data_IF_487875451886
#
_entry.id   IF_487875451886
#
_cell.length_a   1.000
_cell.length_b   1.000
_cell.length_c   1.000
_cell.angle_alpha   90.00
_cell.angle_beta   90.00
_cell.angle_gamma   90.00
#
_symmetry.space_group_name_H-M   'P 1'
#
loop_
_entity.id
_entity.type
_entity.pdbx_description
1 polymer ?
#
# COMPACT_ATOMS: atom_id res chain seq x y z
N UNK A 1 31.35 0.77 -4.61
CA UNK A 1 30.57 2.48 -4.32
C UNK A 1 28.86 1.88 -4.87
N UNK A 2 28.30 1.75 -4.09
CA UNK A 2 27.05 1.74 -4.66
C UNK A 2 26.21 2.75 -4.08
N UNK A 3 25.77 3.33 -5.11
CA UNK A 3 24.26 4.36 -5.31
C UNK A 3 23.44 4.14 -4.26
N UNK A 4 24.03 5.10 -3.01
CA UNK A 4 23.79 4.88 -1.46
C UNK A 4 22.03 5.28 -1.33
N UNK A 5 21.58 5.22 -0.38
CA UNK A 5 20.29 5.70 -0.25
C UNK A 5 20.41 7.33 -0.01
N UNK A 6 21.97 7.73 0.40
CA UNK A 6 21.60 9.17 -0.04
C UNK A 6 21.37 10.03 -1.33
N UNK A 7 21.90 9.67 -2.19
CA UNK A 7 21.75 9.52 -3.57
C UNK A 7 19.88 9.17 -4.48
N UNK A 8 19.72 8.52 -3.66
CA UNK A 8 18.67 8.12 -4.03
C UNK A 8 17.18 9.22 -3.61
N UNK A 9 17.80 9.54 -2.02
CA UNK A 9 16.98 10.64 -1.60
C UNK A 9 17.01 12.15 -1.98
N UNK A 10 18.19 12.64 -2.57
CA UNK A 10 18.11 13.43 -3.77
C UNK A 10 17.31 13.24 -5.15
N UNK A 11 17.50 12.06 -5.80
CA UNK A 11 17.03 12.14 -7.06
C UNK A 11 15.12 12.32 -6.47
N UNK A 12 14.81 11.84 -5.54
CA UNK A 12 13.37 11.91 -5.20
C UNK A 12 12.57 13.16 -4.78
N UNK A 13 13.99 13.79 -4.17
CA UNK A 13 13.01 15.11 -3.77
C UNK A 13 13.03 16.15 -5.33
N UNK A 14 14.12 15.76 -6.08
CA UNK A 14 13.67 16.19 -7.28
C UNK A 14 12.42 15.90 -8.08
N UNK A 15 12.34 14.57 -8.42
CA UNK A 15 11.03 14.29 -8.73
C UNK A 15 9.70 14.69 -8.07
N UNK A 16 10.17 14.92 -6.55
CA UNK A 16 8.69 15.52 -5.88
C UNK A 16 8.67 16.91 -6.16
N UNK A 17 10.05 17.75 -6.59
CA UNK A 17 9.45 19.07 -7.30
C UNK A 17 8.96 19.35 -8.46
N UNK A 18 9.38 18.36 -9.62
CA UNK A 18 8.47 18.16 -10.82
C UNK A 18 7.33 17.86 -10.93
N UNK A 19 6.88 16.79 -9.95
CA UNK A 19 5.46 16.37 -10.13
C UNK A 19 4.67 16.70 -8.84
N UNK A 20 5.46 17.53 -7.52
CA UNK A 20 4.00 17.68 -6.73
C UNK A 20 3.87 17.12 -5.90
N UNK A 21 4.55 17.06 -4.52
CA UNK A 21 4.17 16.46 -3.30
C UNK A 21 2.32 15.66 -3.57
N UNK A 22 1.70 15.88 -4.51
CA UNK A 22 0.39 15.52 -4.22
C UNK A 22 -0.07 14.54 -5.24
N UNK A 23 1.26 14.55 -6.45
CA UNK A 23 0.65 13.77 -7.86
C UNK A 23 1.49 12.38 -7.38
N UNK A 24 2.71 12.40 -6.43
CA UNK A 24 3.44 11.23 -7.12
C UNK A 24 2.21 10.15 -5.82
N UNK A 25 1.79 10.36 -4.75
CA UNK A 25 1.20 9.48 -3.57
C UNK A 25 -0.64 9.46 -4.34
N UNK A 26 -0.83 10.44 -5.30
CA UNK A 26 -2.63 10.23 -6.08
C UNK A 26 -2.29 9.08 -6.93
N UNK A 27 -0.73 8.92 -7.90
CA UNK A 27 -0.61 7.73 -8.97
C UNK A 27 -0.24 6.28 -8.20
N UNK A 28 0.47 6.56 -7.63
CA UNK A 28 0.96 5.48 -6.15
C UNK A 28 -0.64 4.62 -5.75
N UNK A 29 -1.34 4.95 -5.46
CA UNK A 29 -2.81 5.05 -4.28
C UNK A 29 -3.64 4.34 -5.89
N UNK A 30 -3.81 4.82 -6.93
CA UNK A 30 -4.34 4.50 -8.07
C UNK A 30 -3.97 3.08 -8.63
N UNK A 31 -2.39 3.32 -8.65
CA UNK A 31 -1.39 2.18 -9.42
C UNK A 31 -1.61 0.70 -8.03
N UNK A 32 -1.22 1.02 -6.92
CA UNK A 32 -1.30 0.21 -5.58
C UNK A 32 -2.51 -0.58 -5.61
N UNK A 33 -3.88 0.08 -6.21
CA UNK A 33 -5.32 -0.90 -6.10
C UNK A 33 -5.08 -1.48 -7.53
N UNK A 34 -4.23 -1.65 -8.18
CA UNK A 34 -4.69 -1.88 -9.44
C UNK A 34 -3.59 -3.42 -9.07
N UNK A 35 -2.29 -3.00 -8.14
CA UNK A 35 -1.32 -4.11 -8.23
C UNK A 35 -1.87 -5.04 -7.07
N UNK A 36 -2.54 -4.50 -5.79
CA UNK A 36 -3.46 -5.37 -4.85
C UNK A 36 -4.15 -6.06 -5.78
N UNK A 37 -5.20 -6.42 -6.09
CA UNK A 37 -6.38 -6.46 -6.86
C UNK A 37 -5.14 -7.66 -7.88
N UNK A 38 -4.06 -7.51 -8.32
CA UNK A 38 -3.75 -8.60 -9.17
C UNK A 38 -3.15 -9.34 -8.40
N UNK A 39 -2.12 -8.96 -6.86
CA UNK A 39 -2.10 -9.69 -6.35
C UNK A 39 -3.07 -10.89 -5.44
N UNK A 40 -4.27 -10.48 -5.41
CA UNK A 40 -5.10 -10.84 -4.41
C UNK A 40 -5.55 -12.33 -5.53
N UNK A 41 -5.89 -11.93 -6.77
CA UNK A 41 -6.48 -12.83 -8.19
C UNK A 41 -5.28 -14.00 -8.74
N UNK A 42 -3.95 -13.17 -8.24
CA UNK A 42 -3.08 -14.73 -8.50
C UNK A 42 -3.19 -15.51 -7.09
N UNK A 43 -3.06 -14.74 -5.98
CA UNK A 43 -3.63 -15.92 -4.84
C UNK A 43 -5.01 -16.76 -4.65
N UNK A 44 -5.72 -15.86 -5.25
CA UNK A 44 -6.49 -17.15 -5.32
C UNK A 44 -6.50 -17.97 -6.46
N UNK A 45 -6.20 -18.15 -7.52
CA UNK A 45 -5.65 -19.17 -8.54
C UNK A 45 -4.40 -20.39 -8.01
N UNK A 46 -3.96 -20.06 -6.55
CA UNK A 46 -3.03 -21.00 -6.32
C UNK A 46 -3.69 -22.13 -5.08
N UNK A 47 -4.71 -21.43 -3.75
CA UNK A 47 -5.02 -22.13 -2.72
C UNK A 47 -5.99 -21.30 -1.67
N UNK A 48 -6.84 -21.92 -1.23
CA UNK A 48 -7.91 -21.28 -0.76
C UNK A 48 -7.93 -20.18 -0.06
N UNK A 49 -8.53 -19.13 -0.20
CA UNK A 49 -9.28 -18.24 0.75
C UNK A 49 -8.80 -17.79 2.27
N UNK A 50 -7.79 -16.67 2.17
CA UNK A 50 -7.52 -16.31 2.99
C UNK A 50 -7.35 -14.70 2.65
N UNK A 51 -8.25 -13.83 2.88
CA UNK A 51 -7.82 -12.33 2.82
C UNK A 51 -9.54 -11.35 3.85
N UNK A 52 -9.40 -11.97 4.80
CA UNK A 52 -9.93 -11.48 6.03
C UNK A 52 -9.07 -10.89 6.71
N UNK A 53 -8.66 -9.42 6.55
CA UNK A 53 -8.27 -8.09 7.29
C UNK A 53 -9.14 -6.87 6.66
N UNK A 54 -9.81 -6.16 7.36
CA UNK A 54 -9.87 -5.41 8.22
C UNK A 54 -11.17 -4.75 8.38
N UNK A 55 -11.57 -5.34 9.38
CA UNK A 55 -12.95 -4.14 10.26
C UNK A 55 -12.47 -4.71 11.83
N UNK A 56 -11.98 -4.15 12.42
CA UNK A 56 -12.24 -4.52 14.04
C UNK A 56 -13.01 -4.84 14.61
N UNK A 57 -12.64 -6.08 15.43
CA UNK A 57 -14.12 -6.83 16.49
C UNK A 57 -13.73 -5.28 17.61
N UNK A 58 -14.86 -4.50 17.38
CA UNK A 58 -15.25 -3.64 18.72
C UNK A 58 -16.04 -4.92 19.44
N UNK A 59 -15.89 -5.24 20.38
CA UNK A 59 -16.15 -6.44 21.47
C UNK A 59 -17.68 -5.62 21.77
N UNK A 60 -19.11 -6.71 21.67
CA UNK A 60 -19.76 -5.73 22.05
C UNK A 60 -19.78 -5.67 23.42
N UNK A 61 -20.31 -4.60 24.52
CA UNK A 61 -19.94 -4.13 25.65
C UNK A 61 -21.47 -4.72 26.63
N UNK A 62 -21.90 -5.85 25.93
CA UNK A 62 -23.37 -6.83 26.64
C UNK A 62 -22.95 -7.96 27.05
N UNK A 63 -21.83 -7.85 27.72
CA UNK A 63 -21.37 -9.42 28.60
C UNK A 63 -21.19 -9.15 29.78
N UNK A 64 -21.43 -7.76 30.66
CA UNK A 64 -21.14 -7.49 32.09
C UNK A 64 -22.12 -6.70 32.42
N UNK A 65 -23.37 -7.52 32.31
CA UNK A 65 -24.77 -7.07 33.13
C UNK A 65 -25.22 -8.67 33.36
#
# INVERSE_FOLDING_TARGET
MGLGFSELMIVLVIVLILFGAGKLPKVMSEMGRGVKGFREGMKEGDAPVKAEKNKKPSLPDDVVK
#
